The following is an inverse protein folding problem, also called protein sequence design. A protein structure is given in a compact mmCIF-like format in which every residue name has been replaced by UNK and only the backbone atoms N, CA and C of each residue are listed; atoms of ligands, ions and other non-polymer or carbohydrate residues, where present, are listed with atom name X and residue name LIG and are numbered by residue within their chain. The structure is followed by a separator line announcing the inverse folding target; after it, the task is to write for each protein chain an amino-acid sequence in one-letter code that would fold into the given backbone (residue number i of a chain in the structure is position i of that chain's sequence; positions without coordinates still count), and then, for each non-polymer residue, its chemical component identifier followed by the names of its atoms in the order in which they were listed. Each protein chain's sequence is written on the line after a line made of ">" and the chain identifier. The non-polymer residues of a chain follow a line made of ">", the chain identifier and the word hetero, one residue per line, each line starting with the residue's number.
data_IF_759790795303
#
_entry.id   IF_759790795303
#
_cell.length_a   1.000
_cell.length_b   1.000
_cell.length_c   1.000
_cell.angle_alpha   90.00
_cell.angle_beta   90.00
_cell.angle_gamma   90.00
#
_symmetry.space_group_name_H-M   'P 1'
#
loop_
_entity.id
_entity.type
_entity.pdbx_description
1 polymer ?
#
# COMPACT_ATOMS: atom_id res chain seq x y z
N UNK A 1 68.29 24.36 -29.15
CA UNK A 1 67.78 23.53 -28.62
C UNK A 1 66.73 22.81 -29.85
N UNK A 2 66.49 21.38 -29.63
CA UNK A 2 65.71 20.78 -30.30
C UNK A 2 64.49 19.86 -29.22
N UNK A 3 63.86 19.16 -29.75
CA UNK A 3 63.02 18.79 -31.34
C UNK A 3 61.71 18.58 -31.01
N UNK A 4 61.12 18.07 -32.00
CA UNK A 4 59.64 17.65 -32.44
C UNK A 4 58.73 17.00 -31.21
N UNK A 5 57.29 16.83 -31.54
CA UNK A 5 56.63 16.51 -32.81
C UNK A 5 55.05 16.37 -32.58
N UNK A 6 53.73 16.93 -33.39
CA UNK A 6 53.25 16.49 -34.57
C UNK A 6 53.15 15.33 -35.21
N UNK A 7 51.97 14.49 -35.61
CA UNK A 7 51.08 15.36 -36.41
C UNK A 7 49.35 14.74 -36.21
N UNK A 8 48.26 14.92 -37.05
CA UNK A 8 47.01 14.75 -36.89
C UNK A 8 46.42 13.46 -37.94
N UNK A 9 44.77 14.05 -37.89
CA UNK A 9 44.01 12.54 -38.85
C UNK A 9 43.66 12.46 -40.14
N UNK A 10 43.02 11.60 -40.31
CA UNK A 10 42.03 11.05 -41.48
C UNK A 10 40.69 10.49 -41.69
N UNK A 11 39.84 10.35 -42.34
CA UNK A 11 38.70 10.02 -42.48
C UNK A 11 38.15 9.63 -43.89
N UNK A 12 36.78 8.39 -43.70
CA UNK A 12 35.51 8.01 -44.40
C UNK A 12 36.17 8.03 -46.35
N UNK A 13 35.72 6.66 -46.30
CA UNK A 13 34.59 6.42 -47.86
C UNK A 13 35.27 5.43 -48.96
N UNK A 14 34.08 4.57 -49.31
CA UNK A 14 33.85 4.22 -50.61
C UNK A 14 33.97 2.63 -51.27
N UNK A 15 33.27 2.01 -51.57
CA UNK A 15 32.75 0.85 -52.57
C UNK A 15 33.13 0.37 -53.72
N UNK A 16 33.08 -0.65 -54.03
CA UNK A 16 32.51 -1.41 -55.12
C UNK A 16 33.32 -2.57 -55.96
N UNK A 17 32.35 -3.69 -56.20
CA UNK A 17 32.86 -4.72 -57.78
C UNK A 17 34.39 -5.82 -57.08
N UNK A 18 34.15 -6.99 -57.39
CA UNK A 18 33.24 -7.54 -58.13
C UNK A 18 33.69 -8.62 -59.81
N UNK A 19 33.70 -9.77 -59.56
CA UNK A 19 33.43 -11.07 -60.34
C UNK A 19 34.18 -12.27 -59.60
N UNK A 20 33.62 -13.63 -60.18
CA UNK A 20 32.72 -14.54 -61.10
C UNK A 20 33.88 -15.25 -62.24
N UNK A 21 33.50 -16.55 -61.10
CA UNK A 21 33.87 -17.90 -62.41
C UNK A 21 33.27 -19.03 -61.36
N UNK A 22 33.39 -20.33 -61.58
CA UNK A 22 32.56 -20.55 -63.18
C UNK A 22 31.65 -21.64 -62.66
N UNK A 23 30.89 -22.63 -63.35
CA UNK A 23 30.08 -23.31 -63.23
C UNK A 23 30.08 -24.37 -64.12
N UNK A 24 29.77 -25.76 -63.62
CA UNK A 24 29.32 -26.87 -64.11
C UNK A 24 28.62 -27.70 -63.35
N UNK A 25 27.26 -28.48 -63.67
CA UNK A 25 26.33 -29.36 -62.75
C UNK A 25 26.66 -30.63 -63.64
N UNK A 26 26.53 -31.94 -62.96
CA UNK A 26 24.97 -32.30 -62.03
C UNK A 26 25.48 -33.46 -60.63
N UNK A 27 24.47 -33.29 -60.20
CA UNK A 27 23.48 -34.66 -59.90
C UNK A 27 24.06 -35.30 -58.39
N UNK A 28 22.88 -34.92 -57.38
CA UNK A 28 22.21 -35.83 -56.48
C UNK A 28 21.12 -35.06 -56.26
N UNK A 29 19.28 -35.66 -56.13
CA UNK A 29 18.21 -35.00 -55.52
C UNK A 29 18.30 -36.33 -54.32
N UNK A 30 18.13 -35.74 -53.08
CA UNK A 30 18.03 -36.32 -51.65
C UNK A 30 17.24 -35.22 -51.10
N UNK A 31 15.90 -35.93 -50.83
CA UNK A 31 14.90 -35.28 -49.84
C UNK A 31 15.25 -34.87 -48.42
N UNK A 32 15.90 -34.19 -47.89
CA UNK A 32 16.38 -33.77 -46.40
C UNK A 32 14.30 -33.60 -45.65
N UNK A 33 14.28 -34.63 -44.39
CA UNK A 33 12.78 -34.41 -43.73
C UNK A 33 12.88 -33.47 -42.61
N UNK A 34 12.23 -32.45 -42.68
CA UNK A 34 11.93 -31.53 -41.09
C UNK A 34 11.75 -32.57 -40.44
N UNK A 35 12.98 -32.74 -39.49
CA UNK A 35 13.02 -33.39 -38.14
C UNK A 35 12.44 -32.03 -37.06
N UNK A 36 11.04 -31.84 -36.80
CA UNK A 36 10.27 -31.35 -36.26
C UNK A 36 10.61 -31.63 -34.36
N UNK A 37 11.39 -32.16 -34.18
CA UNK A 37 11.90 -32.14 -32.74
C UNK A 37 10.61 -31.30 -31.50
N UNK A 38 9.58 -31.18 -31.49
CA UNK A 38 8.96 -30.52 -30.51
C UNK A 38 10.20 -30.98 -29.13
N UNK A 39 11.02 -29.73 -28.63
CA UNK A 39 11.16 -29.63 -26.93
C UNK A 39 9.92 -29.99 -26.30
N UNK A 40 10.00 -30.85 -25.26
CA UNK A 40 8.71 -31.06 -24.27
C UNK A 40 8.82 -29.99 -23.72
N UNK A 41 7.08 -29.63 -23.88
CA UNK A 41 6.40 -28.69 -22.85
C UNK A 41 6.92 -29.38 -21.67
N UNK A 42 7.61 -29.01 -20.68
CA UNK A 42 7.85 -28.85 -19.00
C UNK A 42 6.37 -28.44 -18.71
N UNK A 43 5.63 -29.90 -18.75
CA UNK A 43 4.63 -30.18 -18.07
C UNK A 43 4.66 -30.01 -16.79
N UNK A 44 4.62 -28.61 -15.90
CA UNK A 44 4.91 -28.25 -15.03
C UNK A 44 3.74 -28.99 -14.04
N UNK A 45 4.76 -30.07 -13.05
CA UNK A 45 3.43 -30.91 -12.04
C UNK A 45 3.55 -29.63 -11.08
N UNK A 46 1.86 -29.36 -11.67
CA UNK A 46 1.34 -28.82 -10.29
C UNK A 46 1.41 -29.58 -9.21
N UNK A 47 2.18 -29.11 -8.27
CA UNK A 47 2.32 -28.85 -7.03
C UNK A 47 0.75 -29.37 -6.34
N UNK A 48 0.47 -30.05 -5.88
CA UNK A 48 -1.12 -30.20 -5.06
C UNK A 48 -1.24 -29.53 -4.28
N UNK A 49 -1.44 -28.38 -4.69
CA UNK A 49 -2.18 -26.82 -3.61
C UNK A 49 -2.39 -27.90 -1.90
N UNK A 50 -1.96 -27.82 -1.17
CA UNK A 50 -2.49 -28.19 0.01
C UNK A 50 -2.98 -26.75 0.93
N UNK A 51 -3.91 -26.11 0.87
CA UNK A 51 -4.18 -25.86 2.00
C UNK A 51 -3.76 -25.64 3.35
N UNK A 52 -3.29 -24.81 3.37
CA UNK A 52 -2.29 -24.76 5.07
C UNK A 52 -3.25 -25.03 6.44
N UNK A 53 -2.66 -25.65 7.41
CA UNK A 53 -3.44 -25.30 8.64
C UNK A 53 -2.84 -23.51 9.66
N UNK A 54 -4.31 -23.11 9.51
CA UNK A 54 -3.32 -21.69 10.33
C UNK A 54 -3.37 -21.41 11.54
N UNK A 55 -2.16 -20.82 12.14
CA UNK A 55 -1.47 -21.16 12.83
C UNK A 55 -1.63 -19.46 13.75
N UNK A 56 -1.87 -19.24 15.14
CA UNK A 56 -1.59 -17.62 15.66
C UNK A 56 0.32 -17.18 15.90
N UNK A 57 0.78 -16.82 15.96
CA UNK A 57 2.02 -16.79 15.86
C UNK A 57 2.69 -15.32 16.95
N UNK A 58 1.88 -14.86 17.29
CA UNK A 58 2.01 -13.42 18.25
C UNK A 58 2.41 -13.68 19.42
N UNK A 59 2.13 -14.70 20.26
CA UNK A 59 2.82 -15.20 21.38
C UNK A 59 4.12 -15.74 21.31
N UNK A 60 4.56 -16.11 20.31
CA UNK A 60 5.76 -16.68 20.05
C UNK A 60 6.79 -15.66 19.24
N UNK A 61 6.08 -14.70 18.38
CA UNK A 61 6.96 -13.17 17.83
C UNK A 61 7.21 -11.93 18.82
N UNK A 62 6.64 -12.34 20.18
CA UNK A 62 6.65 -11.33 20.89
C UNK A 62 5.98 -9.89 20.59
N UNK A 63 5.05 -10.18 19.72
CA UNK A 63 3.82 -9.43 19.59
C UNK A 63 2.12 -9.29 20.58
N UNK A 64 1.91 -10.27 21.00
CA UNK A 64 0.97 -10.25 22.14
C UNK A 64 0.49 -9.13 22.38
N UNK A 65 0.25 -8.64 22.48
CA UNK A 65 -0.44 -7.19 23.43
C UNK A 65 -1.94 -7.28 23.00
N UNK A 66 -3.22 -6.51 23.68
CA UNK A 66 -4.41 -6.29 23.53
C UNK A 66 -4.86 -4.93 24.03
N UNK A 67 -5.11 -4.10 23.23
CA UNK A 67 -5.31 -3.05 23.02
C UNK A 67 -6.32 -2.06 21.93
N UNK A 68 -6.12 -1.14 21.70
CA UNK A 68 -6.83 0.05 20.73
C UNK A 68 -5.55 -0.04 19.55
N UNK A 69 -5.90 -0.49 18.23
CA UNK A 69 -5.41 -0.02 17.07
C UNK A 69 -5.62 1.59 16.40
N UNK A 70 -5.10 1.18 15.51
CA UNK A 70 -5.60 1.76 14.13
C UNK A 70 -4.97 1.53 12.44
N UNK A 71 -3.96 1.29 12.54
CA UNK A 71 -3.43 0.56 11.06
C UNK A 71 -1.95 0.06 11.54
N UNK A 72 -1.58 -0.80 10.48
CA UNK A 72 -0.13 -1.10 10.85
C UNK A 72 0.44 -1.74 9.08
N UNK A 73 1.76 -1.37 9.20
CA UNK A 73 2.43 -1.05 7.96
C UNK A 73 3.18 -2.07 7.76
N UNK A 74 3.74 -2.35 6.77
CA UNK A 74 5.24 -3.74 6.59
C UNK A 74 5.91 -3.41 5.89
N UNK A 75 7.23 -3.13 6.34
CA UNK A 75 8.79 -2.34 5.94
C UNK A 75 9.92 -3.26 6.24
N UNK A 76 10.64 -2.98 5.27
CA UNK A 76 12.10 -3.01 5.76
C UNK A 76 12.84 -1.71 6.15
N UNK A 77 12.88 -0.82 7.65
CA UNK A 77 13.60 0.24 7.80
C UNK A 77 14.66 -0.25 7.83
N UNK A 78 15.93 -0.99 8.03
CA UNK A 78 17.00 -0.79 8.25
C UNK A 78 18.13 -1.24 7.15
N UNK A 79 17.32 -1.92 5.87
CA UNK A 79 17.91 -2.16 5.18
C UNK A 79 18.31 -4.09 5.02
N UNK A 80 18.06 -5.01 6.16
CA UNK A 80 18.26 -5.95 6.40
C UNK A 80 17.88 -7.28 5.45
N UNK A 81 16.96 -6.86 4.78
CA UNK A 81 16.18 -8.00 3.96
C UNK A 81 15.08 -8.63 4.54
N UNK A 82 14.42 -8.38 6.14
CA UNK A 82 13.40 -8.93 6.01
C UNK A 82 12.08 -7.73 6.75
N UNK A 83 10.81 -8.33 6.86
CA UNK A 83 9.71 -7.44 6.51
C UNK A 83 9.75 -7.12 8.55
N UNK A 84 9.82 -5.79 9.34
CA UNK A 84 9.71 -5.18 10.43
C UNK A 84 8.25 -4.66 10.43
N UNK A 85 7.23 -4.24 11.38
CA UNK A 85 6.47 -3.95 11.67
C UNK A 85 6.28 -2.77 12.21
N UNK A 86 5.18 -1.82 12.15
CA UNK A 86 5.20 -0.35 12.22
C UNK A 86 3.57 -0.64 12.49
N UNK A 87 3.36 -0.93 13.73
CA UNK A 87 1.74 -0.88 14.42
C UNK A 87 1.19 0.75 14.79
N UNK A 88 0.42 1.45 14.01
CA UNK A 88 -0.15 2.59 14.97
C UNK A 88 -1.13 2.66 15.75
N UNK A 89 -0.79 3.15 16.51
CA UNK A 89 -1.71 3.82 18.00
C UNK A 89 -2.82 4.58 17.66
N UNK A 90 -4.37 4.87 17.86
CA UNK A 90 -4.64 6.08 18.19
C UNK A 90 -4.57 6.28 19.63
N UNK A 91 -4.44 7.71 19.89
CA UNK A 91 -4.63 8.67 20.80
C UNK A 91 -4.53 8.20 22.05
N UNK A 92 -4.52 6.86 22.62
CA UNK A 92 -4.43 6.11 23.86
C UNK A 92 -2.98 5.64 23.87
N UNK A 93 -2.15 5.21 23.24
CA UNK A 93 -0.69 4.36 23.45
C UNK A 93 0.10 4.92 22.11
N UNK A 94 1.54 4.76 22.48
CA UNK A 94 2.52 5.33 21.27
C UNK A 94 2.50 4.39 20.19
N UNK A 95 2.63 4.76 19.57
CA UNK A 95 2.89 3.87 17.82
C UNK A 95 4.33 3.17 18.10
N UNK A 96 4.10 2.52 17.99
CA UNK A 96 5.97 1.40 17.64
C UNK A 96 6.43 0.93 16.38
N UNK A 97 7.43 0.58 16.36
CA UNK A 97 8.33 0.15 15.29
C UNK A 97 9.15 -0.76 15.88
N UNK A 98 8.77 -2.37 15.46
CA UNK A 98 9.17 -3.56 15.56
C UNK A 98 9.88 -4.26 15.23
N UNK A 99 11.08 -4.16 14.84
CA UNK A 99 11.93 -5.06 13.87
C UNK A 99 11.94 -6.11 14.07
N UNK A 100 12.08 -7.00 12.97
CA UNK A 100 12.29 -8.40 13.26
C UNK A 100 13.83 -9.19 13.59
N UNK A 101 13.78 -10.01 14.66
CA UNK A 101 15.21 -10.35 14.53
C UNK A 101 15.51 -11.82 13.95
N UNK A 102 14.51 -11.79 13.13
CA UNK A 102 15.53 -12.91 12.21
C UNK A 102 15.10 -14.58 12.33
N UNK A 103 14.99 -14.48 13.83
CA UNK A 103 14.21 -15.83 14.12
C UNK A 103 13.04 -16.03 14.27
N UNK A 104 12.01 -15.36 13.61
CA UNK A 104 10.30 -15.19 13.83
C UNK A 104 10.40 -14.48 15.34
N UNK A 105 10.85 -13.74 15.74
CA UNK A 105 10.49 -12.82 17.01
C UNK A 105 10.83 -11.23 16.55
N UNK A 106 9.82 -10.57 17.16
CA UNK A 106 10.29 -8.95 16.87
C UNK A 106 10.50 -8.51 18.17
N UNK A 107 11.74 -7.18 17.83
CA UNK A 107 12.59 -6.12 18.87
C UNK A 107 11.31 -4.68 19.19
N UNK A 108 10.84 -3.91 19.55
CA UNK A 108 10.65 -2.64 19.75
C UNK A 108 11.96 -2.11 19.92
N UNK A 109 12.32 -1.35 18.58
CA UNK A 109 13.18 -0.55 18.54
C UNK A 109 13.24 1.00 18.44
N UNK A 110 12.03 1.07 18.13
CA UNK A 110 11.55 2.74 18.11
C UNK A 110 10.19 2.86 18.18
N UNK A 111 10.27 4.42 18.91
CA UNK A 111 8.32 4.16 19.31
C UNK A 111 8.15 6.33 18.55
N UNK A 112 7.16 5.85 18.46
CA UNK A 112 6.27 7.56 18.05
C UNK A 112 5.42 7.99 19.85
N UNK A 113 6.03 8.80 20.23
CA UNK A 113 5.09 9.24 21.77
C UNK A 113 3.67 9.73 21.19
N UNK A 114 2.38 9.09 21.86
CA UNK A 114 1.27 10.01 21.55
C UNK A 114 1.08 10.98 22.64
N UNK A 115 2.01 11.14 23.92
CA UNK A 115 2.22 12.57 24.10
C UNK A 115 3.47 13.63 23.70
N UNK A 116 3.00 14.51 22.90
CA UNK A 116 4.26 15.76 22.59
C UNK A 116 4.73 16.43 24.24
N UNK A 117 6.17 17.02 23.63
CA UNK A 117 6.72 18.21 24.49
C UNK A 117 5.48 18.94 25.17
N UNK A 118 4.45 19.66 24.57
CA UNK A 118 3.42 19.97 25.31
C UNK A 118 2.18 19.69 26.06
N UNK A 119 2.07 18.45 26.30
CA UNK A 119 1.53 17.23 26.77
C UNK A 119 -0.05 17.07 26.26
N UNK A 120 -0.09 17.52 24.99
CA UNK A 120 -0.94 17.23 23.74
C UNK A 120 -0.98 16.30 23.86
N UNK A 121 -2.08 14.99 23.06
CA UNK A 121 -2.11 13.96 22.42
C UNK A 121 -2.74 14.29 21.38
N UNK A 122 -1.98 13.24 20.30
CA UNK A 122 -2.15 13.39 18.57
C UNK A 122 -3.30 12.97 18.31
N UNK A 123 -4.19 13.47 17.77
CA UNK A 123 -5.15 12.31 17.17
C UNK A 123 -4.89 11.49 15.77
N UNK A 124 -3.39 10.60 16.25
CA UNK A 124 -2.92 9.89 15.16
C UNK A 124 -3.41 8.79 14.32
N UNK A 125 -4.06 8.78 12.96
CA UNK A 125 -4.84 7.89 12.58
C UNK A 125 -3.70 7.10 11.81
N UNK A 126 -2.87 7.26 10.97
CA UNK A 126 -1.94 6.75 9.93
C UNK A 126 -1.23 6.51 9.65
N UNK A 127 -0.18 5.91 9.35
CA UNK A 127 1.56 6.24 8.64
C UNK A 127 1.89 5.34 7.63
N UNK A 128 2.55 5.91 7.06
CA UNK A 128 3.40 5.31 5.73
C UNK A 128 4.35 5.46 5.39
N UNK A 129 5.47 4.58 4.94
CA UNK A 129 6.88 4.57 4.81
C UNK A 129 7.52 5.32 3.61
N UNK A 130 8.22 5.77 3.07
CA UNK A 130 9.21 5.99 2.01
C UNK A 130 10.70 6.84 2.35
N UNK A 131 11.26 6.25 1.52
CA UNK A 131 12.79 6.96 1.90
C UNK A 131 12.50 8.78 0.67
N UNK A 132 11.64 9.67 1.87
CA UNK A 132 11.85 10.60 1.10
C UNK A 132 12.84 12.14 0.51
N UNK A 133 14.03 11.96 1.31
CA UNK A 133 15.36 12.49 1.48
C UNK A 133 16.03 11.76 0.34
N UNK A 134 16.18 10.95 -0.01
CA UNK A 134 16.82 10.08 -1.05
C UNK A 134 17.99 10.00 0.11
N UNK A 135 18.34 9.52 1.06
CA UNK A 135 19.20 8.89 1.66
C UNK A 135 19.40 6.99 1.37
N UNK A 136 18.31 6.71 1.35
CA UNK A 136 18.55 5.18 1.02
C UNK A 136 17.93 4.36 2.29
N UNK A 137 17.49 5.43 2.78
CA UNK A 137 16.34 4.72 4.17
C UNK A 137 14.88 4.78 4.72
N UNK A 138 14.27 4.33 5.01
CA UNK A 138 12.72 4.52 5.22
C UNK A 138 12.84 5.46 6.16
N UNK A 139 11.66 7.13 5.27
CA UNK A 139 11.37 7.79 6.63
C UNK A 139 10.34 7.64 6.68
N UNK A 140 9.21 8.00 8.21
CA UNK A 140 8.10 7.74 8.30
C UNK A 140 7.34 8.96 8.53
N UNK A 141 6.10 9.23 7.89
CA UNK A 141 5.41 9.99 7.32
C UNK A 141 4.05 9.65 8.38
N UNK A 142 3.44 10.45 9.45
CA UNK A 142 2.11 10.25 10.33
C UNK A 142 0.62 11.16 10.30
N UNK A 143 0.23 11.09 9.98
CA UNK A 143 -1.44 11.73 10.34
C UNK A 143 -1.57 12.63 11.04
N UNK A 144 -2.09 13.39 11.51
CA UNK A 144 -2.42 14.10 12.95
C UNK A 144 -3.95 14.81 12.16
N UNK A 145 -4.72 14.10 12.60
CA UNK A 145 -6.18 14.46 12.97
C UNK A 145 -6.61 15.80 13.89
N UNK A 146 -6.89 16.94 13.66
CA UNK A 146 -7.57 17.34 14.01
C UNK A 146 -8.84 17.27 15.24
N UNK A 147 -9.25 17.42 16.00
CA UNK A 147 -10.52 16.90 16.65
C UNK A 147 -11.38 18.16 18.14
N UNK A 148 -12.72 17.62 18.19
CA UNK A 148 -13.24 18.76 18.91
C UNK A 148 -12.24 19.40 20.16
N UNK A 149 -11.21 18.98 20.88
CA UNK A 149 -10.09 19.51 21.62
C UNK A 149 -9.40 20.21 21.18
N UNK A 150 -8.84 20.21 19.51
CA UNK A 150 -7.91 20.51 18.79
C UNK A 150 -8.29 21.02 17.79
N UNK A 151 -8.94 22.15 17.59
CA UNK A 151 -9.68 22.88 16.57
C UNK A 151 -8.29 23.56 15.63
N UNK A 152 -7.56 24.11 15.84
CA UNK A 152 -6.23 23.99 14.76
C UNK A 152 -4.78 23.34 15.86
N UNK A 153 -4.63 22.21 14.82
CA UNK A 153 -2.93 21.90 15.31
C UNK A 153 -2.06 22.99 15.08
N UNK A 154 -1.41 23.16 16.16
CA UNK A 154 0.05 23.58 16.33
C UNK A 154 1.30 23.10 15.59
N UNK A 155 2.35 23.66 15.10
CA UNK A 155 3.24 23.18 14.86
C UNK A 155 4.07 21.59 15.43
N UNK A 156 4.06 21.72 16.55
CA UNK A 156 4.25 20.47 17.99
C UNK A 156 2.97 19.44 17.73
N UNK A 157 2.23 19.45 17.62
CA UNK A 157 0.75 18.65 17.36
C UNK A 157 0.53 18.49 15.64
N UNK A 158 1.48 19.03 15.15
CA UNK A 158 1.08 18.48 13.64
C UNK A 158 0.70 17.24 12.81
N UNK A 159 0.78 16.85 11.65
CA UNK A 159 1.51 15.81 11.40
C UNK A 159 2.97 15.75 11.12
N UNK A 160 3.10 14.34 11.18
CA UNK A 160 4.57 14.33 12.00
C UNK A 160 5.70 13.74 10.92
N UNK A 161 6.79 13.65 10.36
CA UNK A 161 7.45 13.13 9.49
C UNK A 161 8.91 12.71 10.12
N UNK A 162 9.35 11.25 10.54
CA UNK A 162 10.55 11.26 11.02
C UNK A 162 11.40 10.68 10.03
N UNK A 163 12.03 11.53 9.67
CA UNK A 163 13.21 11.25 9.21
C UNK A 163 14.21 10.13 9.53
N UNK A 164 14.86 9.05 8.85
CA UNK A 164 15.46 8.26 9.55
C UNK A 164 17.35 8.79 8.94
N UNK A 165 17.98 9.49 9.79
CA UNK A 165 19.26 9.37 9.99
C UNK A 165 20.28 8.28 10.02
N UNK A 166 20.11 7.67 10.39
CA UNK A 166 20.67 6.17 10.11
C UNK A 166 19.85 5.34 10.51
N UNK A 167 19.94 3.77 10.65
CA UNK A 167 19.03 2.61 11.21
C UNK A 167 18.81 2.92 12.23
N UNK A 168 17.44 3.34 12.88
CA UNK A 168 16.47 2.80 14.01
C UNK A 168 16.61 4.41 14.50
N UNK A 169 17.55 5.72 13.66
CA UNK A 169 17.58 6.92 14.15
C UNK A 169 16.55 7.75 13.72
N UNK A 170 15.35 8.03 13.88
CA UNK A 170 14.61 8.61 13.73
C UNK A 170 14.52 10.13 13.70
N UNK A 171 14.30 11.14 13.52
CA UNK A 171 13.78 12.85 13.80
C UNK A 171 12.48 13.68 13.07
N UNK A 172 11.94 13.88 13.85
CA UNK A 172 10.47 14.45 13.31
C UNK A 172 10.96 16.14 13.00
N UNK A 173 10.41 16.42 11.73
CA UNK A 173 10.55 17.21 10.48
C UNK A 173 9.06 18.32 9.99
N UNK A 174 8.02 17.24 10.19
CA UNK A 174 7.07 17.63 9.39
C UNK A 174 7.11 18.95 9.50
N UNK A 175 6.52 20.01 9.99
CA UNK A 175 6.82 21.37 10.32
C UNK A 175 7.69 22.12 8.94
N UNK A 176 9.43 21.72 9.34
CA UNK A 176 9.94 21.95 9.01
C UNK A 176 10.21 21.67 7.53
N UNK A 177 9.41 20.16 6.77
CA UNK A 177 9.31 19.78 5.93
C UNK A 177 8.18 19.88 5.11
N UNK A 178 7.23 20.92 5.51
CA UNK A 178 6.20 22.08 4.63
C UNK A 178 4.57 20.65 4.42
N UNK A 179 4.89 19.40 5.29
CA UNK A 179 3.33 18.74 5.32
C UNK A 179 3.05 19.38 6.44
N UNK A 180 2.84 19.95 7.62
CA UNK A 180 2.28 21.03 8.42
C UNK A 180 1.02 21.42 7.66
N UNK A 181 -0.17 20.72 8.59
CA UNK A 181 -1.34 20.83 7.58
C UNK A 181 -2.45 21.49 9.32
N UNK A 182 -2.44 22.78 9.23
CA UNK A 182 -3.08 22.90 10.98
C UNK A 182 -4.74 23.16 10.96
N UNK A 183 -5.10 22.84 9.78
CA UNK A 183 -6.37 22.32 9.68
C UNK A 183 -7.07 20.85 9.07
N UNK A 184 -6.27 20.05 8.79
CA UNK A 184 -5.95 18.70 8.20
C UNK A 184 -6.45 17.65 9.27
N UNK A 185 -7.58 16.85 9.16
CA UNK A 185 -8.70 16.14 9.16
C UNK A 185 -7.95 14.84 9.16
N UNK A 186 -6.76 14.62 9.09
CA UNK A 186 -5.42 13.39 8.91
C UNK A 186 -6.18 11.89 9.00
N UNK A 187 -5.97 11.74 7.40
CA UNK A 187 -6.73 9.77 8.06
C UNK A 187 -5.47 9.09 7.01
N UNK A 188 -5.84 8.27 5.86
CA UNK A 188 -5.18 7.56 5.32
C UNK A 188 -4.22 7.81 4.17
N UNK A 189 -3.16 7.49 3.89
CA UNK A 189 -1.47 8.11 3.44
C UNK A 189 -1.68 6.82 2.18
N UNK A 190 -0.37 7.75 1.44
CA UNK A 190 -0.12 7.16 0.26
C UNK A 190 0.85 7.75 -0.16
N UNK A 191 2.32 7.17 -0.38
CA UNK A 191 3.10 7.86 -1.43
C UNK A 191 3.10 7.34 -2.37
N UNK A 192 2.81 8.23 -3.53
CA UNK A 192 2.81 7.73 -5.40
C UNK A 192 3.54 9.27 -5.87
N UNK A 193 4.12 8.88 -6.72
CA UNK A 193 4.74 9.38 -7.37
C UNK A 193 3.43 10.15 -8.75
N UNK A 194 2.75 11.61 -8.54
CA UNK A 194 1.95 11.94 -9.11
C UNK A 194 1.77 12.36 -10.37
N UNK A 195 2.97 12.97 -10.62
CA UNK A 195 3.32 14.12 -11.99
C UNK A 195 4.33 13.44 -13.21
N UNK A 196 4.87 12.36 -12.16
CA UNK A 196 5.77 11.16 -13.29
C UNK A 196 7.35 11.72 -13.35
N UNK A 197 7.70 12.38 -12.02
CA UNK A 197 9.71 12.82 -11.94
C UNK A 197 10.54 12.23 -11.38
N UNK A 198 9.94 10.99 -11.30
CA UNK A 198 10.87 9.92 -10.31
C UNK A 198 10.75 9.89 -8.78
N UNK A 199 9.84 10.55 -8.15
CA UNK A 199 10.27 10.46 -6.36
C UNK A 199 8.30 10.48 -6.41
N UNK A 200 8.30 9.91 -5.09
CA UNK A 200 7.00 9.86 -4.78
C UNK A 200 6.14 10.81 -3.99
N UNK A 201 5.60 11.84 -4.13
CA UNK A 201 4.79 12.98 -3.77
C UNK A 201 3.32 12.11 -2.46
N UNK A 202 3.62 12.99 -1.47
CA UNK A 202 2.52 12.65 -0.80
C UNK A 202 1.30 12.68 -0.75
N UNK A 203 0.25 11.80 -0.44
CA UNK A 203 -1.43 12.12 -0.42
C UNK A 203 -1.70 11.93 0.83
N UNK A 204 -2.35 12.70 1.64
CA UNK A 204 -2.62 12.66 2.53
C UNK A 204 -4.60 12.90 2.95
N UNK A 205 -5.35 11.13 3.20
CA UNK A 205 -6.73 11.33 3.37
C UNK A 205 -7.11 12.14 4.20
N UNK A 206 -8.01 13.07 3.92
CA UNK A 206 -8.94 13.98 5.21
C UNK A 206 -10.36 13.79 5.35
N UNK A 207 -10.95 13.78 6.73
CA UNK A 207 -12.32 13.49 6.82
C UNK A 207 -12.43 15.28 6.37
N UNK A 208 -13.93 15.39 6.34
CA UNK A 208 -14.81 16.10 5.20
C UNK A 208 -14.80 17.72 6.65
N UNK A 209 -14.82 18.58 6.13
CA UNK A 209 -15.29 20.43 7.21
C UNK A 209 -15.87 20.02 7.71
N UNK A 210 -15.65 20.46 9.01
CA UNK A 210 -17.12 20.49 10.13
C UNK A 210 -17.99 21.63 9.91
N UNK A 211 -19.25 21.46 10.02
CA UNK A 211 -20.11 22.17 9.80
C UNK A 211 -20.72 22.51 11.42
N UNK A 212 -19.43 23.52 11.85
CA UNK A 212 -19.20 24.52 12.94
C UNK A 212 -19.13 25.70 12.42
N UNK A 213 -19.78 27.13 12.60
CA UNK A 213 -19.73 28.27 11.70
C UNK A 213 -18.69 29.25 12.80
N UNK A 214 -17.85 28.19 14.07
CA UNK A 214 -17.34 28.48 14.40
C UNK A 214 -15.53 28.32 14.59
N UNK A 215 -15.50 27.33 13.66
CA UNK A 215 -14.32 26.43 13.25
C UNK A 215 -13.52 27.47 12.29
N UNK A 216 -12.28 27.79 13.16
CA UNK A 216 -11.53 28.79 12.74
C UNK A 216 -11.16 28.30 11.17
N UNK A 217 -11.11 26.76 10.74
CA UNK A 217 -10.67 26.37 9.96
C UNK A 217 -10.95 27.07 8.70
N UNK A 218 -12.95 27.08 8.43
CA UNK A 218 -13.91 27.38 7.60
C UNK A 218 -14.20 29.00 7.31
N UNK A 219 -13.08 29.65 8.50
CA UNK A 219 -13.35 31.29 8.18
C UNK A 219 -12.05 31.76 7.06
N UNK A 220 -12.67 31.71 5.88
CA UNK A 220 -10.98 31.96 4.62
C UNK A 220 -10.11 32.99 5.21
N UNK A 221 -10.64 34.49 6.19
CA UNK A 221 -9.87 35.19 6.56
C UNK A 221 -8.62 34.73 7.09
N UNK A 222 -8.85 33.87 7.86
CA UNK A 222 -7.36 33.50 8.79
C UNK A 222 -6.22 32.79 7.79
N UNK A 223 -6.75 32.45 6.06
CA UNK A 223 -5.54 32.09 5.20
C UNK A 223 -4.95 30.43 5.44
N UNK A 224 -5.82 29.67 6.27
CA UNK A 224 -5.86 27.95 6.31
C UNK A 224 -5.99 27.63 5.10
N UNK A 225 -5.27 26.26 4.86
CA UNK A 225 -5.21 25.23 3.84
C UNK A 225 -6.62 24.42 3.92
N UNK A 226 -7.22 25.06 2.60
CA UNK A 226 -8.77 23.96 2.79
C UNK A 226 -8.28 22.27 3.37
N UNK A 227 -9.81 21.69 4.44
CA UNK A 227 -10.06 20.80 5.26
C UNK A 227 -9.82 19.49 4.08
N UNK A 228 -9.69 19.64 3.22
CA UNK A 228 -10.04 18.37 2.27
C UNK A 228 -8.86 17.61 2.01
N UNK A 229 -8.48 16.73 1.47
CA UNK A 229 -7.42 15.79 1.10
C UNK A 229 -6.49 16.36 0.32
N UNK A 230 -5.12 16.20 0.56
CA UNK A 230 -4.65 16.82 -0.24
C UNK A 230 -3.03 16.24 -0.88
N UNK A 231 -2.53 16.59 -1.80
CA UNK A 231 -1.15 16.26 -2.49
C UNK A 231 -0.24 17.28 -1.57
N UNK A 232 0.91 16.66 -1.39
CA UNK A 232 2.27 17.51 -1.45
C UNK A 232 3.26 17.47 -2.06
N UNK A 233 4.01 17.62 -3.29
CA UNK A 233 4.95 17.11 -4.27
C UNK A 233 6.39 17.21 -3.84
N UNK A 234 7.07 16.36 -3.59
CA UNK A 234 8.30 16.27 -3.03
C UNK A 234 9.56 17.66 -4.12
N UNK A 235 10.01 18.36 -3.65
CA UNK A 235 10.77 18.91 -4.42
C UNK A 235 12.14 18.09 -4.62
N UNK A 236 12.60 16.89 -4.99
CA UNK A 236 13.14 15.89 -5.09
C UNK A 236 14.47 15.75 -3.75
N UNK A 237 13.82 15.51 -2.74
CA UNK A 237 14.77 15.08 -1.64
C UNK A 237 14.80 16.66 -0.73
N UNK A 238 14.70 17.56 -1.00
CA UNK A 238 14.37 19.57 -0.33
C UNK A 238 13.26 19.45 0.05
N UNK A 239 12.18 18.64 0.17
CA UNK A 239 10.72 19.27 0.97
C UNK A 239 9.43 18.97 0.37
N UNK A 240 8.67 18.89 1.18
CA UNK A 240 7.09 18.62 0.47
C UNK A 240 5.83 20.11 0.60
N UNK A 241 5.61 20.31 -0.78
CA UNK A 241 4.96 21.39 -0.93
C UNK A 241 3.25 21.27 -1.33
N UNK A 242 3.03 21.58 -0.62
CA UNK A 242 1.09 21.78 -1.01
C UNK A 242 0.68 22.10 -2.30
N UNK A 243 0.29 21.11 -3.07
CA UNK A 243 -0.17 21.46 -4.76
C UNK A 243 -1.51 21.43 -4.73
N UNK A 244 -2.49 22.83 -4.85
CA UNK A 244 -3.62 23.10 -5.00
C UNK A 244 -4.03 22.58 -6.08
N UNK A 245 -3.93 22.47 -7.27
CA UNK A 245 -3.84 21.82 -8.91
C UNK A 245 -4.21 20.13 -8.48
N UNK A 246 -3.22 19.62 -7.61
CA UNK A 246 -3.76 18.00 -7.84
C UNK A 246 -4.95 17.78 -6.63
N UNK A 247 -4.93 18.70 -5.99
CA UNK A 247 -5.83 18.39 -4.44
C UNK A 247 -7.30 18.78 -4.10
N UNK A 248 -7.81 18.63 -5.78
CA UNK A 248 -9.37 18.63 -6.18
C UNK A 248 -10.30 17.71 -5.82
N UNK A 249 -10.43 16.93 -4.96
CA UNK A 249 -11.25 16.20 -4.69
C UNK A 249 -12.19 16.50 -3.97
N UNK A 250 -13.42 15.62 -4.18
CA UNK A 250 -14.54 15.45 -2.98
C UNK A 250 -14.50 15.16 -1.61
N UNK A 251 -14.93 16.13 -0.91
CA UNK A 251 -14.90 15.64 0.53
C UNK A 251 -14.87 13.94 1.31
N UNK A 252 -14.28 13.70 2.01
CA UNK A 252 -14.01 12.14 3.09
C UNK A 252 -12.78 11.32 1.90
N UNK A 253 -12.50 12.12 0.65
CA UNK A 253 -11.41 10.97 -0.30
C UNK A 253 -10.37 10.87 0.68
N UNK A 254 -10.12 9.36 0.70
CA UNK A 254 -8.81 8.97 1.62
C UNK A 254 -9.31 8.89 3.01
N UNK A 255 -10.17 8.88 3.41
CA UNK A 255 -10.82 8.97 5.10
C UNK A 255 -11.09 8.01 5.71
N UNK A 256 -10.87 6.96 4.65
CA UNK A 256 -10.86 5.50 5.59
C UNK A 256 -10.36 4.45 4.23
N UNK A 257 -9.89 4.50 3.28
CA UNK A 257 -8.94 3.76 2.69
C UNK A 257 -8.34 4.87 1.55
N UNK A 258 -7.27 4.86 1.19
CA UNK A 258 -6.38 5.56 -0.50
C UNK A 258 -5.12 4.51 -1.03
N UNK A 259 -5.91 4.20 -2.43
CA UNK A 259 -4.96 3.11 -2.78
C UNK A 259 -4.50 3.57 -4.38
N UNK A 260 -3.37 4.08 -4.82
CA UNK A 260 -2.91 3.96 -5.52
C UNK A 260 -2.94 2.78 -6.88
N UNK A 261 -2.94 3.08 -8.02
CA UNK A 261 -3.30 2.36 -8.93
C UNK A 261 -3.31 2.74 -10.24
N UNK A 262 -2.80 2.69 -11.14
CA UNK A 262 -2.65 2.34 -13.09
C UNK A 262 -3.78 1.50 -13.16
N UNK A 263 -5.04 1.98 -13.53
CA UNK A 263 -6.15 1.23 -13.53
C UNK A 263 -6.72 0.93 -14.94
N UNK A 264 -6.21 2.01 -15.41
CA UNK A 264 -6.46 2.74 -16.77
C UNK A 264 -5.23 2.54 -17.92
N UNK A 265 -4.02 1.56 -17.38
CA UNK A 265 -2.58 1.48 -18.18
C UNK A 265 -2.11 2.56 -19.02
N UNK A 266 -2.75 4.22 -18.85
CA UNK A 266 -2.05 5.41 -19.55
C UNK A 266 -0.92 6.01 -18.93
N UNK A 267 -0.12 5.12 -17.80
CA UNK A 267 1.51 5.28 -17.48
C UNK A 267 0.87 6.28 -16.04
N UNK A 268 0.21 6.27 -15.66
CA UNK A 268 0.10 7.32 -14.40
C UNK A 268 -0.59 6.51 -13.43
N UNK A 269 -0.48 7.11 -12.05
CA UNK A 269 -0.84 6.36 -10.66
C UNK A 269 -1.96 7.11 -10.80
N UNK A 270 -3.01 6.58 -10.58
CA UNK A 270 -4.93 6.94 -10.51
C UNK A 270 -4.76 6.90 -9.16
N UNK A 271 -6.25 7.22 -8.47
CA UNK A 271 -6.18 7.00 -6.87
C UNK A 271 -7.49 6.61 -6.89
N UNK A 272 -7.88 5.72 -5.95
CA UNK A 272 -9.27 4.91 -5.45
C UNK A 272 -9.06 5.32 -4.23
N UNK A 273 -10.29 6.13 -3.55
CA UNK A 273 -10.13 6.48 -2.22
C UNK A 273 -11.57 6.28 -1.41
N UNK A 274 -11.83 5.53 0.35
CA UNK A 274 -13.12 5.17 0.60
C UNK A 274 -13.38 6.28 1.36
N UNK A 275 -14.70 7.21 1.52
CA UNK A 275 -15.18 7.54 2.67
C UNK A 275 -15.46 6.79 4.30
N UNK A 276 -15.51 7.56 5.01
CA UNK A 276 -15.43 7.43 6.45
C UNK A 276 -16.94 7.13 7.14
N UNK A 277 -17.16 6.11 7.45
CA UNK A 277 -19.13 5.64 8.32
C UNK A 277 -20.21 5.81 6.99
N UNK A 278 -19.53 6.37 5.60
CA UNK A 278 -20.79 6.24 4.30
C UNK A 278 -20.61 5.38 3.41
N UNK A 279 -19.11 5.03 3.60
CA UNK A 279 -18.71 3.91 2.91
C UNK A 279 -19.00 4.01 1.62
N UNK A 280 -18.17 5.01 1.26
CA UNK A 280 -18.52 5.43 -0.71
C UNK A 280 -17.17 5.54 -1.20
N UNK A 281 -16.65 4.43 -2.44
CA UNK A 281 -16.03 4.55 -3.08
C UNK A 281 -15.17 5.74 -3.90
N UNK A 282 -14.51 6.45 -3.94
CA UNK A 282 -14.02 7.53 -5.18
C UNK A 282 -12.74 7.10 -5.86
N UNK A 283 -13.20 7.18 -6.77
CA UNK A 283 -12.07 7.19 -7.90
C UNK A 283 -11.10 8.77 -9.12
N UNK A 284 -10.20 8.58 -8.64
CA UNK A 284 -10.02 9.63 -9.75
C UNK A 284 -8.93 9.47 -10.21
N UNK A 285 -9.31 9.94 -11.38
CA UNK A 285 -8.00 9.57 -12.79
C UNK A 285 -6.57 11.04 -12.92
N UNK A 286 -6.03 10.32 -13.05
CA UNK A 286 -4.58 11.15 -12.76
C UNK A 286 -4.45 11.79 -14.76
N UNK A 287 -4.52 12.91 -14.66
CA UNK A 287 -4.30 13.69 -15.99
C UNK A 287 -2.90 14.61 -16.12
N UNK A 288 -2.00 14.22 -15.72
CA UNK A 288 -0.92 14.96 -15.90
C UNK A 288 -0.34 16.01 -15.44
N UNK A 289 -1.45 16.99 -14.86
CA UNK A 289 -1.18 18.15 -14.27
C UNK A 289 -2.37 18.00 -12.98
N UNK A 290 -2.89 17.13 -12.17
CA UNK A 290 -3.79 17.05 -11.78
C UNK A 290 -4.98 16.11 -11.80
N UNK A 291 -5.68 15.85 -10.95
CA UNK A 291 -6.60 14.79 -10.80
C UNK A 291 -8.29 15.01 -11.05
N UNK A 292 -8.76 14.43 -11.89
CA UNK A 292 -10.32 14.08 -12.24
C UNK A 292 -11.13 12.81 -11.59
N UNK A 293 -12.57 13.16 -11.36
CA UNK A 293 -13.67 12.86 -10.68
C UNK A 293 -13.84 11.12 -11.93
N UNK A 294 -13.61 9.88 -11.77
CA UNK A 294 -14.12 9.23 -12.08
C UNK A 294 -14.83 8.39 -11.66
N UNK A 295 -15.38 8.45 -10.29
CA UNK A 295 -16.11 7.88 -9.50
C UNK A 295 -17.09 7.38 -10.36
N UNK A 296 -18.23 7.57 -11.48
CA UNK A 296 -19.75 7.28 -11.62
C UNK A 296 -19.23 6.44 -12.87
N UNK A 297 -17.87 6.48 -13.39
CA UNK A 297 -17.39 5.45 -14.31
C UNK A 297 -17.21 4.05 -13.87
N UNK A 298 -16.52 4.15 -12.88
CA UNK A 298 -15.69 2.66 -12.40
C UNK A 298 -16.92 2.03 -11.34
N UNK A 299 -17.57 3.41 -10.72
CA UNK A 299 -18.98 2.73 -10.44
C UNK A 299 -18.60 1.68 -9.27
N UNK A 300 -17.81 1.88 -8.04
CA UNK A 300 -16.93 0.80 -7.21
C UNK A 300 -18.14 0.40 -6.31
N UNK A 301 -19.40 1.25 -5.58
CA UNK A 301 -20.16 1.56 -4.90
C UNK A 301 -19.96 1.56 -3.71
N UNK A 302 -20.23 0.43 -2.54
CA UNK A 302 -19.99 0.89 -1.22
C UNK A 302 -19.20 -0.07 -0.48
N UNK A 303 -17.79 0.60 0.04
CA UNK A 303 -16.96 -0.57 0.32
C UNK A 303 -16.45 0.21 1.88
N UNK A 304 -15.98 -0.65 2.54
CA UNK A 304 -15.16 -0.02 3.83
C UNK A 304 -13.49 -0.04 3.46
N UNK A 305 -13.17 -1.11 2.82
CA UNK A 305 -11.79 -0.88 2.26
C UNK A 305 -11.84 -1.21 0.76
N UNK A 306 -10.18 -1.60 0.34
CA UNK A 306 -9.96 -2.35 -0.72
C UNK A 306 -8.67 -2.25 -1.30
N UNK A 307 -7.92 -3.21 -2.04
CA UNK A 307 -6.86 -3.46 -2.03
C UNK A 307 -6.51 -4.12 -3.58
N UNK A 308 -5.63 -4.37 -4.20
CA UNK A 308 -4.90 -4.71 -5.41
C UNK A 308 -3.92 -5.50 -6.09
N UNK A 309 -4.23 -6.38 -6.67
CA UNK A 309 -2.78 -7.28 -7.02
C UNK A 309 -3.55 -7.87 -8.07
N UNK A 310 -2.38 -8.49 -9.17
CA UNK A 310 -2.58 -9.10 -10.18
C UNK A 310 -2.89 -11.14 -9.76
N UNK A 311 -4.52 -10.90 -9.40
CA UNK A 311 -4.98 -12.64 -8.98
C UNK A 311 -5.16 -13.21 -9.65
N UNK A 312 -4.69 -13.44 -11.18
CA UNK A 312 -4.68 -14.59 -11.99
C UNK A 312 -3.40 -14.77 -12.99
N UNK A 313 -2.46 -13.90 -13.01
CA UNK A 313 -1.25 -14.28 -13.63
C UNK A 313 -1.30 -13.32 -15.25
N UNK A 314 -2.28 -12.47 -15.27
CA UNK A 314 -1.83 -12.10 -17.17
C UNK A 314 -1.23 -10.63 -16.88
N UNK A 315 -0.43 -10.21 -15.88
CA UNK A 315 0.29 -8.89 -15.61
C UNK A 315 -1.04 -7.42 -15.48
N UNK A 316 -1.91 -7.61 -15.09
CA UNK A 316 -2.79 -6.94 -14.78
C UNK A 316 -3.33 -6.59 -13.44
N UNK A 317 -3.28 -6.00 -13.01
CA UNK A 317 -3.44 -5.51 -11.15
C UNK A 317 -5.39 -5.74 -11.28
N UNK A 318 -5.63 -6.68 -10.47
CA UNK A 318 -6.86 -6.91 -10.37
C UNK A 318 -7.42 -6.42 -8.80
N UNK A 319 -9.03 -5.75 -8.69
CA UNK A 319 -9.01 -4.88 -7.33
C UNK A 319 -9.96 -5.82 -6.34
N UNK A 320 -9.93 -5.61 -5.22
CA UNK A 320 -10.39 -6.43 -4.46
C UNK A 320 -11.09 -5.33 -3.33
N UNK A 321 -12.16 -5.45 -2.68
CA UNK A 321 -13.55 -4.85 -2.11
C UNK A 321 -13.71 -5.49 -1.25
N UNK A 322 -13.83 -4.92 0.27
CA UNK A 322 -14.31 -5.33 1.27
C UNK A 322 -15.76 -4.48 1.18
N UNK A 323 -17.47 -5.40 1.37
CA UNK A 323 -17.99 -4.30 1.60
C UNK A 323 -19.11 -4.84 2.72
N UNK A 324 -20.13 -4.03 2.90
CA UNK A 324 -21.17 -4.49 3.97
C UNK A 324 -21.95 -5.66 3.98
N UNK A 325 -21.29 -7.26 3.07
CA UNK A 325 -21.74 -8.07 3.18
C UNK A 325 -20.29 -9.44 2.77
N UNK A 326 -19.18 -9.12 2.99
CA UNK A 326 -17.99 -9.64 2.54
C UNK A 326 -17.19 -8.91 1.97
N UNK A 327 -16.22 -9.64 1.09
CA UNK A 327 -15.76 -9.67 -0.34
C UNK A 327 -15.92 -9.48 -1.75
N UNK A 328 -15.65 -8.82 -2.21
CA UNK A 328 -15.81 -8.96 -4.16
C UNK A 328 -14.40 -8.72 -4.36
N UNK A 329 -14.24 -9.27 -5.97
CA UNK A 329 -12.51 -9.05 -6.71
C UNK A 329 -13.57 -8.62 -8.13
N UNK A 330 -12.78 -7.19 -8.71
CA UNK A 330 -13.11 -7.06 -10.02
C UNK A 330 -12.08 -7.23 -10.77
N UNK A 331 -11.86 -7.75 -11.91
CA UNK A 331 -10.61 -7.97 -12.91
C UNK A 331 -10.32 -6.96 -13.42
N UNK A 332 -9.15 -6.56 -13.23
CA UNK A 332 -8.65 -5.67 -14.05
C UNK A 332 -8.42 -5.92 -15.94
N UNK A 333 -8.79 -4.65 -16.43
CA UNK A 333 -8.67 -4.71 -17.89
C UNK A 333 -8.31 -3.53 -18.89
N UNK A 334 -7.86 -3.67 -19.75
CA UNK A 334 -7.18 -2.40 -20.39
C UNK A 334 -8.06 -0.64 -20.25
N UNK A 335 -8.71 -0.19 -19.81
CA UNK A 335 -9.64 0.86 -19.02
C UNK A 335 -10.15 0.98 -18.39
N UNK A 336 -9.72 -0.19 -16.97
CA UNK A 336 -10.45 -0.93 -15.84
C UNK A 336 -10.83 -1.41 -15.63
N UNK A 337 -12.24 -1.39 -14.39
CA UNK A 337 -12.60 -2.89 -13.56
C UNK A 337 -13.64 -3.30 -14.40
N UNK A 338 -13.41 -4.55 -14.27
CA UNK A 338 -14.80 -5.62 -15.05
C UNK A 338 -15.72 -5.46 -13.59
N UNK A 339 -17.21 -6.26 -13.71
CA UNK A 339 -18.04 -6.29 -13.17
C UNK A 339 -17.32 -7.28 -12.02
N UNK A 340 -17.97 -6.92 -10.33
CA UNK A 340 -17.69 -7.50 -9.51
C UNK A 340 -18.46 -9.00 -8.98
N UNK A 341 -17.45 -9.98 -8.63
CA UNK A 341 -17.56 -11.44 -8.26
C UNK A 341 -17.19 -11.37 -6.74
N UNK A 342 -18.33 -11.98 -6.63
CA UNK A 342 -18.48 -11.91 -4.71
C UNK A 342 -17.73 -13.40 -4.64
N UNK A 343 -16.14 -13.12 -3.53
CA UNK A 343 -15.45 -14.38 -3.14
C UNK A 343 -15.75 -14.78 -1.70
N UNK A 344 -16.08 -13.86 -0.76
CA UNK A 344 -15.99 -14.48 0.51
C UNK A 344 -18.16 -13.65 0.60
N UNK A 345 -18.61 -13.90 1.26
CA UNK A 345 -19.97 -13.24 2.18
C UNK A 345 -20.11 -13.68 3.78
N UNK A 346 -19.83 -12.61 4.29
CA UNK A 346 -19.66 -12.41 5.63
C UNK A 346 -20.56 -13.16 6.60
N UNK A 347 -20.37 -13.48 7.60
CA UNK A 347 -21.53 -14.06 8.10
C UNK A 347 -22.66 -13.63 9.44
N UNK A 348 -23.76 -13.92 9.00
CA UNK A 348 -24.78 -13.28 9.93
C UNK A 348 -25.23 -11.69 9.67
N UNK A 349 -24.67 -10.87 10.33
CA UNK A 349 -24.65 -9.49 10.23
C UNK A 349 -23.65 -8.84 10.18
N UNK A 350 -22.24 -9.49 9.78
CA UNK A 350 -20.52 -9.00 9.59
C UNK A 350 -20.99 -7.87 8.30
N UNK A 351 -19.58 -7.17 8.48
CA UNK A 351 -19.42 -6.52 7.47
C UNK A 351 -17.62 -7.31 7.39
N UNK A 352 -17.26 -6.81 6.02
CA UNK A 352 -16.08 -6.92 5.49
C UNK A 352 -15.59 -5.52 5.97
N UNK A 353 -13.89 -5.82 6.58
CA UNK A 353 -13.91 -4.12 6.95
C UNK A 353 -12.39 -4.07 6.84
N UNK A 354 -11.50 -4.91 6.19
CA UNK A 354 -10.10 -4.50 5.91
C UNK A 354 -9.68 -5.68 4.86
N UNK A 355 -8.62 -5.22 4.15
CA UNK A 355 -8.43 -6.60 3.50
C UNK A 355 -6.58 -6.45 3.57
N UNK A 356 -5.95 -7.57 3.51
CA UNK A 356 -4.65 -8.11 3.10
C UNK A 356 -4.28 -8.75 2.07
N UNK A 357 -3.02 -8.54 1.06
CA UNK A 357 -3.21 -9.54 -0.10
C UNK A 357 -1.50 -10.12 0.23
N UNK A 358 -1.26 -11.10 0.04
CA UNK A 358 -0.03 -11.93 -0.01
C UNK A 358 -0.06 -13.15 -0.32
N UNK A 359 1.28 -13.90 -0.16
CA UNK A 359 1.50 -15.89 -0.65
C UNK A 359 1.34 -16.21 0.75
N UNK A 360 0.62 -16.84 1.23
CA UNK A 360 0.42 -17.99 2.44
C UNK A 360 1.41 -18.93 1.83
N UNK A 361 1.66 -19.51 0.87
CA UNK A 361 2.10 -20.49 0.62
C UNK A 361 3.33 -20.83 -0.17
N UNK A 362 4.04 -19.66 -1.16
CA UNK A 362 4.80 -19.47 -1.35
C UNK A 362 5.00 -19.78 -2.87
N UNK A 363 3.46 -19.77 -3.36
CA UNK A 363 3.55 -20.41 -4.97
C UNK A 363 3.42 -19.81 -6.21
N UNK A 364 3.77 -18.81 -6.00
CA UNK A 364 3.57 -17.17 -6.26
C UNK A 364 1.84 -16.91 -7.03
N UNK A 365 0.78 -17.28 -6.27
CA UNK A 365 -0.74 -16.88 -6.06
C UNK A 365 -0.89 -16.31 -4.87
N UNK A 366 -1.33 -14.88 -5.55
CA UNK A 366 -1.85 -13.71 -4.38
C UNK A 366 -2.80 -14.54 -3.68
N UNK A 367 -2.56 -14.49 -2.01
CA UNK A 367 -3.97 -14.85 -1.47
C UNK A 367 -4.80 -13.78 -1.00
N UNK A 368 -6.02 -13.94 -0.18
CA UNK A 368 -6.64 -12.45 0.36
C UNK A 368 -7.02 -12.93 1.47
N UNK A 369 -6.56 -12.25 2.57
CA UNK A 369 -6.80 -11.69 3.97
C UNK A 369 -8.44 -11.13 3.81
N UNK A 370 -9.69 -11.48 4.37
CA UNK A 370 -10.71 -10.74 4.57
C UNK A 370 -11.05 -10.53 6.07
N UNK A 371 -10.39 -8.76 6.99
CA UNK A 371 -11.01 -9.32 7.79
C UNK A 371 -12.63 -8.73 8.26
N UNK A 372 -13.09 -9.17 9.55
CA UNK A 372 -14.30 -9.20 9.80
C UNK A 372 -14.65 -7.99 10.77
N UNK A 373 -15.74 -7.37 10.53
CA UNK A 373 -16.24 -6.59 12.22
C UNK A 373 -17.57 -6.88 11.85
N UNK A 374 -17.95 -6.30 13.16
CA UNK A 374 -19.98 -6.44 13.35
C UNK A 374 -19.78 -4.74 14.07
N UNK A 375 -19.52 -3.76 13.37
CA UNK A 375 -19.41 -2.14 13.41
C UNK A 375 -21.08 -2.10 14.49
N UNK A 376 -22.09 -2.65 14.20
CA UNK A 376 -23.31 -2.88 14.83
C UNK A 376 -23.19 -3.00 16.31
N UNK A 377 -22.89 -4.20 16.06
CA UNK A 377 -22.52 -5.22 17.88
C UNK A 377 -21.51 -5.39 18.40
N UNK A 378 -20.28 -4.28 17.66
CA UNK A 378 -19.12 -4.11 18.46
C UNK A 378 -18.32 -5.62 18.85
N UNK A 379 -17.89 -6.62 18.15
CA UNK A 379 -17.60 -8.10 18.68
C UNK A 379 -16.80 -8.49 17.17
N UNK A 380 -16.22 -8.92 17.49
CA UNK A 380 -15.04 -9.63 16.32
C UNK A 380 -16.03 -11.19 15.87
N UNK A 381 -16.49 -10.78 14.48
CA UNK A 381 -17.14 -12.26 13.76
C UNK A 381 -15.54 -13.22 13.35
N UNK A 382 -15.69 -14.19 12.87
CA UNK A 382 -14.41 -14.99 12.53
C UNK A 382 -13.82 -14.75 10.63
N UNK A 383 -12.91 -14.12 10.68
CA UNK A 383 -12.26 -13.85 9.54
C UNK A 383 -12.04 -14.99 8.16
N UNK A 384 -11.54 -14.58 6.95
CA UNK A 384 -11.36 -15.68 6.23
C UNK A 384 -9.93 -15.22 5.53
N UNK A 385 -9.21 -16.20 5.36
CA UNK A 385 -7.82 -16.16 4.62
C UNK A 385 -8.79 -16.88 3.06
N UNK A 386 -8.70 -16.30 1.84
CA UNK A 386 -9.09 -16.96 0.37
C UNK A 386 -7.61 -17.66 -0.21
N UNK A 387 -7.31 -18.57 0.01
CA UNK A 387 -5.92 -19.57 -0.71
C UNK A 387 -6.42 -19.34 -2.44
N UNK A 388 -5.72 -18.86 -3.26
CA UNK A 388 -5.53 -18.82 -4.61
C UNK A 388 -5.09 -19.88 -5.13
N UNK A 389 -5.66 -20.41 -5.83
CA UNK A 389 -5.27 -21.30 -6.91
C UNK A 389 -5.28 -21.19 -8.04
N UNK A 390 -5.53 -20.11 -8.30
CA UNK A 390 -5.41 -19.66 -10.12
C UNK A 390 -6.65 -19.24 -10.36
N UNK A 391 -6.28 -18.70 -11.57
CA UNK A 391 -7.65 -17.94 -12.19
C UNK A 391 -8.92 -17.50 -11.62
N UNK A 392 -9.00 -16.53 -10.59
CA UNK A 392 -10.02 -16.61 -9.75
C UNK A 392 -10.62 -17.46 -8.77
N UNK A 393 -9.67 -19.14 -8.81
CA UNK A 393 -10.19 -20.17 -7.78
C UNK A 393 -10.04 -19.60 -6.45
N UNK A 394 -10.69 -19.70 -5.66
CA UNK A 394 -10.23 -19.72 -3.80
C UNK A 394 -10.89 -20.33 -2.97
N UNK A 395 -9.73 -20.86 -2.39
CA UNK A 395 -10.45 -22.00 -1.46
C UNK A 395 -10.41 -21.23 0.09
N UNK A 396 -11.85 -20.56 0.81
CA UNK A 396 -12.03 -20.40 1.99
C UNK A 396 -11.20 -21.25 3.12
N UNK A 397 -10.25 -20.69 3.81
CA UNK A 397 -9.54 -20.70 5.18
C UNK A 397 -10.32 -19.56 6.38
N UNK A 398 -10.41 -20.93 7.66
CA UNK A 398 -10.80 -19.91 8.51
C UNK A 398 -9.71 -19.79 9.62
N UNK A 399 -8.76 -18.69 9.89
CA UNK A 399 -8.08 -18.54 10.84
C UNK A 399 -8.42 -18.28 12.11
N UNK A 400 -7.49 -18.87 13.06
CA UNK A 400 -7.32 -19.01 14.72
C UNK A 400 -7.76 -17.43 15.11
N UNK A 401 -9.48 -17.36 15.46
CA UNK A 401 -10.10 -16.42 15.41
C UNK A 401 -10.54 -16.22 16.87
N UNK A 402 -10.51 -14.82 17.35
CA UNK A 402 -10.23 -14.25 18.67
C UNK A 402 -11.52 -13.81 18.96
N UNK A 403 -12.08 -13.88 20.32
CA UNK A 403 -13.68 -13.69 20.36
C UNK A 403 -13.60 -12.46 21.40
N UNK A 404 -12.78 -11.79 21.53
CA UNK A 404 -12.50 -10.48 21.95
C UNK A 404 -11.85 -9.59 20.81
N UNK A 405 -12.31 -7.60 20.94
CA UNK A 405 -12.36 -6.85 20.01
C UNK A 405 -13.52 -6.85 18.82
N UNK A 406 -12.72 -6.06 17.89
CA UNK A 406 -13.62 -6.09 17.19
C UNK A 406 -11.90 -5.53 15.85
N UNK A 407 -12.49 -6.37 14.50
CA UNK A 407 -11.58 -6.36 13.33
C UNK A 407 -11.28 -4.65 12.90
N UNK A 408 -9.87 -3.78 12.62
CA UNK A 408 -9.33 -2.40 12.81
C UNK A 408 -8.70 -2.71 11.31
N UNK A 409 -7.61 -3.24 11.17
CA UNK A 409 -7.07 -3.69 10.35
C UNK A 409 -5.94 -4.68 10.03
N UNK A 410 -5.76 -5.14 9.05
CA UNK A 410 -4.71 -6.34 8.63
C UNK A 410 -3.53 -5.98 7.41
N UNK A 411 -1.91 -6.59 7.85
CA UNK A 411 -1.47 -6.45 6.97
C UNK A 411 -0.50 -7.67 6.07
N UNK A 412 0.02 -8.13 4.87
CA UNK A 412 0.84 -9.33 5.01
C UNK A 412 2.24 -8.83 5.43
N UNK A 413 2.96 -10.06 5.32
CA UNK A 413 4.67 -9.61 6.03
C UNK A 413 5.48 -10.81 5.97
N UNK A 414 6.24 -10.76 5.27
CA UNK A 414 7.59 -11.69 5.04
C UNK A 414 8.86 -11.63 5.90
N UNK A 415 8.01 -12.04 7.03
CA UNK A 415 9.25 -12.36 8.44
C UNK A 415 9.88 -13.15 8.24
N UNK A 416 10.52 -13.72 7.21
CA UNK A 416 11.44 -14.96 6.64
C UNK A 416 12.29 -14.25 5.63
N UNK A 417 11.93 -13.43 4.80
CA UNK A 417 12.70 -12.95 3.28
C UNK A 417 12.97 -14.00 2.35
N UNK A 418 11.92 -14.90 2.32
CA UNK A 418 11.44 -16.02 1.25
C UNK A 418 10.28 -16.06 0.67
N UNK A 419 9.73 -14.87 0.22
CA UNK A 419 8.12 -14.98 -0.25
C UNK A 419 6.92 -16.05 0.01
N UNK A 420 7.18 -15.97 1.54
CA UNK A 420 5.56 -16.60 2.48
C UNK A 420 5.29 -15.82 3.60
N UNK A 421 4.40 -14.82 3.30
CA UNK A 421 4.01 -14.22 3.63
C UNK A 421 2.46 -14.74 5.01
N UNK A 422 2.77 -13.94 6.10
CA UNK A 422 2.44 -14.11 7.57
C UNK A 422 1.06 -12.55 7.17
N UNK A 423 -0.07 -12.79 8.04
CA UNK A 423 -0.67 -11.67 8.09
C UNK A 423 -1.03 -11.51 9.73
N UNK A 424 -0.29 -10.10 9.86
CA UNK A 424 -0.74 -9.16 11.41
C UNK A 424 -2.00 -8.58 10.80
N UNK A 425 -3.21 -9.30 12.00
CA UNK A 425 -4.05 -8.63 12.35
C UNK A 425 -4.74 -7.94 13.22
N UNK A 426 -4.92 -7.09 13.72
CA UNK A 426 -5.27 -6.08 14.51
C UNK A 426 -6.81 -5.69 14.96
N UNK A 427 -7.52 -6.18 15.93
CA UNK A 427 -8.48 -6.57 16.33
C UNK A 427 -9.42 -5.52 17.50
N UNK A 428 -8.24 -4.19 17.21
CA UNK A 428 -8.59 -3.51 18.31
C UNK A 428 -9.27 -2.06 18.03
N UNK A 429 -10.47 -2.05 17.19
CA UNK A 429 -11.41 -0.99 16.78
C UNK A 429 -11.58 -0.02 17.88
N UNK A 430 -12.24 1.37 17.92
CA UNK A 430 -12.76 1.80 18.07
C UNK A 430 -12.94 2.33 19.48
N UNK A 431 -13.90 1.44 19.86
CA UNK A 431 -13.79 1.71 21.70
C UNK A 431 -13.46 0.10 22.49
N UNK A 432 -12.99 -0.88 21.93
CA UNK A 432 -12.52 -1.91 22.05
C UNK A 432 -11.11 -2.43 22.48
N UNK A 433 -10.94 -2.69 23.41
CA UNK A 433 -9.55 -3.41 23.28
C UNK A 433 -9.54 -4.79 22.79
N UNK A 434 -8.99 -5.35 21.43
CA UNK A 434 -8.31 -6.67 21.33
C UNK A 434 -7.12 -7.22 20.77
N UNK A 435 -6.91 -8.37 20.60
CA UNK A 435 -5.74 -8.78 20.37
C UNK A 435 -5.26 -8.73 19.10
N UNK A 436 -3.79 -8.52 18.92
CA UNK A 436 -2.83 -8.84 18.12
C UNK A 436 -2.28 -10.11 17.32
N UNK A 437 -2.67 -10.76 16.41
CA UNK A 437 -2.47 -11.83 15.76
C UNK A 437 -1.72 -12.00 14.65
N UNK A 438 -0.82 -12.94 14.88
CA UNK A 438 0.21 -12.90 13.76
C UNK A 438 0.03 -14.42 12.77
N UNK A 439 -1.21 -14.79 11.45
CA UNK A 439 -1.48 -15.64 11.16
C UNK A 439 -0.61 -16.07 10.78
N UNK A 440 -0.22 -17.29 10.58
CA UNK A 440 1.00 -17.86 9.92
C UNK A 440 0.01 -19.32 9.17
N UNK A 441 0.89 -20.17 8.04
CA UNK A 441 0.69 -21.32 8.09
C UNK A 441 1.27 -21.95 9.32
N UNK A 442 1.34 -23.58 9.10
CA UNK A 442 2.09 -24.51 10.32
C UNK A 442 3.04 -24.94 9.23
N UNK A 443 3.97 -25.12 9.80
CA UNK A 443 5.27 -26.21 8.81
C UNK A 443 4.76 -27.25 8.81
#
# INVERSE_FOLDING_TARGET
>A
MLHRRVIVPVALRALIAGCLALAVVPGLAATAHADHRSAPEAAAVAAKVVDPVLVDRAAAAGLLRTERTWSTDALDYDNDGLDDILTVFHQWTDTYLYRNDGDGTFTNTFKIPRVNAQRGVLDRHDCAAYDVDGNGLLDIYCSGGRNQSNYVKTAEKDNELWLQLAPGQFTDRGTEWGVGDACGRGRMVAWVDVDNDGWKDLVVGNQAERSDPKDPCNVAANGYLPEGTKVYLNDHGAGLTYAAAWSSFRPNMGSRCLVPVDYNHDGRMDLIGCTFRNNVALAYRNTGSGFVDATSSLNLGKVADAAVADLNGDGVADLVLADVNGATYRRGTATGFASAVRIFTAPGSADGFALAIGDVQGDGLPDIYVLTDSTTSKTNPPDRLLVNHGAFSFVALTPPNTTSGMGDDVAAVDVTGNGVDQFLVLNGADTNNGPVQLIAAAP
#
